data_IF_149203667042
#
_entry.id   IF_149203667042
#
_cell.length_a   1.000
_cell.length_b   1.000
_cell.length_c   1.000
_cell.angle_alpha   90.00
_cell.angle_beta   90.00
_cell.angle_gamma   90.00
#
_symmetry.space_group_name_H-M   'P 1'
#
loop_
_entity.id
_entity.type
_entity.pdbx_description
1 polymer ?
#
# COMPACT_ATOMS: atom_id res chain seq x y z
N UNK A 1 25.98 -70.88 -51.01
CA UNK A 1 25.02 -70.96 -50.36
C UNK A 1 25.41 -70.04 -49.14
N UNK A 2 24.30 -68.89 -49.18
CA UNK A 2 24.55 -68.17 -48.65
C UNK A 2 23.59 -66.67 -48.92
N UNK A 3 22.84 -66.79 -48.55
CA UNK A 3 21.77 -65.67 -47.49
C UNK A 3 21.65 -64.28 -48.34
N UNK A 4 20.65 -63.87 -48.54
CA UNK A 4 19.50 -62.94 -48.45
C UNK A 4 19.38 -62.51 -46.72
N UNK A 5 18.95 -60.78 -46.49
CA UNK A 5 18.69 -59.87 -46.72
C UNK A 5 19.20 -59.06 -46.13
N UNK A 6 19.28 -57.44 -46.89
CA UNK A 6 18.33 -56.69 -46.73
C UNK A 6 17.99 -55.54 -45.70
N UNK A 7 18.70 -54.62 -45.01
CA UNK A 7 17.96 -53.78 -44.34
C UNK A 7 19.17 -52.43 -44.69
N UNK A 8 18.41 -51.92 -45.92
CA UNK A 8 17.14 -50.41 -45.65
C UNK A 8 18.38 -49.12 -44.93
N UNK A 9 19.05 -48.39 -45.39
CA UNK A 9 19.50 -47.08 -44.86
C UNK A 9 18.28 -46.08 -44.36
N UNK A 10 18.75 -45.34 -43.26
CA UNK A 10 17.84 -44.27 -43.15
C UNK A 10 19.10 -43.20 -42.56
N UNK A 11 18.48 -41.88 -43.25
CA UNK A 11 19.14 -40.54 -43.32
C UNK A 11 19.33 -39.90 -42.26
N UNK A 12 20.72 -39.55 -41.89
CA UNK A 12 20.79 -38.36 -40.63
C UNK A 12 20.49 -36.92 -41.64
N UNK A 13 19.10 -36.26 -41.01
CA UNK A 13 19.18 -35.05 -40.97
C UNK A 13 19.67 -33.97 -39.80
N UNK A 14 20.35 -33.17 -39.74
CA UNK A 14 20.84 -32.19 -39.52
C UNK A 14 20.08 -31.01 -39.24
N UNK A 15 20.19 -30.35 -38.23
CA UNK A 15 19.89 -29.35 -38.20
C UNK A 15 18.84 -28.18 -37.77
N UNK A 16 18.57 -27.64 -36.78
CA UNK A 16 17.63 -27.09 -36.57
C UNK A 16 16.70 -26.91 -35.28
N UNK A 17 17.24 -27.41 -33.93
CA UNK A 17 16.72 -26.84 -32.36
C UNK A 17 17.88 -25.61 -32.11
N UNK A 18 17.31 -23.99 -32.36
CA UNK A 18 17.35 -23.26 -31.61
C UNK A 18 16.70 -23.16 -30.16
N UNK A 19 17.73 -24.18 -29.23
CA UNK A 19 17.65 -24.31 -27.99
C UNK A 19 17.21 -23.21 -27.24
N UNK A 20 16.43 -22.63 -26.45
CA UNK A 20 15.95 -22.18 -25.67
C UNK A 20 16.91 -21.82 -24.47
N UNK A 21 17.66 -20.90 -24.77
CA UNK A 21 18.74 -19.72 -23.79
C UNK A 21 18.08 -20.26 -22.12
N UNK A 22 18.71 -20.70 -21.75
CA UNK A 22 18.10 -21.18 -19.88
C UNK A 22 18.28 -19.97 -19.88
N UNK A 23 17.14 -18.85 -19.04
CA UNK A 23 16.81 -18.11 -18.21
C UNK A 23 17.60 -18.63 -17.24
N UNK A 24 18.84 -18.12 -16.62
CA UNK A 24 19.44 -18.56 -15.81
C UNK A 24 18.90 -17.71 -14.33
N UNK A 25 17.83 -18.73 -13.76
CA UNK A 25 17.58 -18.25 -12.17
C UNK A 25 18.69 -18.09 -11.46
N UNK A 26 19.35 -16.41 -11.61
CA UNK A 26 20.73 -16.11 -10.90
C UNK A 26 19.62 -15.47 -9.65
N UNK A 27 19.65 -16.56 -8.25
CA UNK A 27 20.05 -15.79 -7.14
C UNK A 27 19.58 -14.45 -6.88
N UNK A 28 18.15 -14.59 -6.08
CA UNK A 28 17.60 -13.46 -5.21
C UNK A 28 18.08 -13.72 -4.05
N UNK A 29 18.84 -15.14 -3.46
CA UNK A 29 19.25 -15.33 -2.60
C UNK A 29 20.65 -15.04 -2.22
N UNK A 30 20.78 -13.69 -1.25
CA UNK A 30 22.31 -13.65 -0.84
C UNK A 30 23.08 -13.18 -1.48
N UNK A 31 23.18 -11.77 -1.64
CA UNK A 31 24.82 -10.83 -1.59
C UNK A 31 24.31 -9.52 -1.08
N UNK A 32 24.26 -8.97 0.30
CA UNK A 32 24.55 -7.86 0.67
C UNK A 32 25.47 -7.89 2.23
N UNK A 33 26.04 -8.67 2.03
CA UNK A 33 26.99 -8.67 2.89
C UNK A 33 27.88 -6.95 3.16
N UNK A 34 27.36 -5.82 2.68
CA UNK A 34 27.91 -4.76 2.81
C UNK A 34 27.50 -4.10 3.88
N UNK A 35 27.45 -3.56 4.96
CA UNK A 35 26.55 -2.75 6.02
C UNK A 35 26.76 -1.50 5.00
N UNK A 36 24.98 -1.47 4.70
CA UNK A 36 24.82 -0.32 4.29
C UNK A 36 23.95 0.49 5.45
N UNK A 37 25.01 1.79 5.20
CA UNK A 37 24.68 2.44 6.45
C UNK A 37 23.25 3.50 6.04
N UNK A 38 22.75 2.49 6.92
CA UNK A 38 20.72 2.92 7.29
C UNK A 38 20.66 4.55 7.48
N UNK A 39 21.73 4.63 7.75
CA UNK A 39 21.38 6.33 8.82
C UNK A 39 22.19 7.58 7.96
N UNK A 40 21.66 7.83 6.40
CA UNK A 40 22.28 8.50 5.40
C UNK A 40 20.80 9.61 5.48
N UNK A 41 21.28 10.49 5.81
CA UNK A 41 19.86 11.86 5.99
C UNK A 41 19.22 11.82 4.39
N UNK A 42 19.98 11.21 3.54
CA UNK A 42 19.47 11.52 2.02
C UNK A 42 18.40 9.93 1.65
N UNK A 43 18.75 9.06 2.39
CA UNK A 43 17.63 7.77 2.41
C UNK A 43 16.53 7.53 1.92
N UNK A 44 15.89 7.41 0.64
CA UNK A 44 13.98 7.55 0.52
C UNK A 44 13.62 6.42 0.85
N UNK A 45 12.45 6.25 1.81
CA UNK A 45 12.14 4.62 1.90
C UNK A 45 10.58 5.23 1.00
N UNK A 46 10.40 3.53 0.42
CA UNK A 46 8.62 3.80 -0.14
C UNK A 46 7.83 2.80 0.33
N UNK A 47 6.23 2.84 0.92
CA UNK A 47 5.75 1.66 0.96
C UNK A 47 5.11 1.04 0.35
N UNK A 48 5.40 0.17 -0.25
CA UNK A 48 4.84 -0.84 -2.01
C UNK A 48 4.05 -1.96 -1.18
N UNK A 49 2.62 -2.16 -1.77
CA UNK A 49 2.52 -3.52 -1.90
C UNK A 49 1.47 -4.05 -2.78
N UNK A 50 0.41 -4.38 -2.55
CA UNK A 50 -0.67 -4.44 -3.64
C UNK A 50 -1.23 -3.33 -4.33
N UNK A 51 -1.50 -2.65 -5.41
CA UNK A 51 -2.81 -1.53 -5.88
C UNK A 51 -1.41 -0.95 -7.16
N UNK A 52 -1.72 -0.24 -7.98
CA UNK A 52 -1.30 0.80 -8.68
C UNK A 52 -1.00 2.29 -7.98
N UNK A 53 -1.60 2.61 -6.64
CA UNK A 53 -0.79 3.52 -5.86
C UNK A 53 0.66 3.68 -5.48
N UNK A 54 1.11 2.56 -4.96
CA UNK A 54 2.47 1.90 -4.95
C UNK A 54 2.90 1.94 -5.80
N UNK A 55 2.83 1.95 -7.09
CA UNK A 55 3.70 2.02 -8.29
C UNK A 55 3.47 3.55 -8.36
N UNK A 56 2.90 4.22 -8.51
CA UNK A 56 2.80 5.55 -8.67
C UNK A 56 3.34 6.16 -7.63
N UNK A 57 3.40 6.00 -6.23
CA UNK A 57 4.49 6.74 -5.12
C UNK A 57 6.15 6.08 -5.57
N UNK A 58 6.19 4.93 -6.28
CA UNK A 58 7.85 4.41 -6.36
C UNK A 58 8.13 5.84 -7.63
N UNK A 59 7.40 5.85 -8.66
CA UNK A 59 7.38 6.74 -9.26
C UNK A 59 7.81 8.21 -9.16
N UNK A 60 6.91 8.76 -8.73
CA UNK A 60 7.06 10.10 -7.99
C UNK A 60 8.46 10.03 -6.92
N UNK A 61 8.76 8.83 -5.89
CA UNK A 61 9.53 8.92 -5.63
C UNK A 61 11.13 8.99 -6.21
N UNK A 62 11.35 8.29 -6.96
CA UNK A 62 12.32 8.15 -8.11
C UNK A 62 12.54 9.47 -8.54
N UNK A 63 11.09 10.38 -9.61
CA UNK A 63 11.52 11.31 -10.48
C UNK A 63 11.39 12.73 -9.44
N UNK A 64 11.40 12.82 -8.58
CA UNK A 64 11.41 13.83 -7.41
C UNK A 64 12.17 14.07 -5.80
N UNK A 65 12.66 12.78 -5.41
CA UNK A 65 13.84 12.81 -4.68
C UNK A 65 14.80 12.26 -4.54
N UNK A 66 15.01 11.35 -6.18
CA UNK A 66 16.42 10.76 -6.14
C UNK A 66 17.27 11.94 -7.14
N UNK A 67 17.83 12.79 -6.17
CA UNK A 67 18.62 13.73 -6.98
C UNK A 67 20.09 13.37 -7.16
N UNK A 68 20.96 12.43 -6.61
CA UNK A 68 22.14 12.50 -6.25
C UNK A 68 22.44 10.71 -6.55
N UNK A 69 23.23 10.65 -7.10
CA UNK A 69 24.20 9.12 -7.21
C UNK A 69 24.42 7.98 -5.74
N UNK A 70 24.36 9.23 -4.86
CA UNK A 70 24.29 8.54 -3.90
C UNK A 70 23.25 8.38 -2.63
N UNK A 71 22.04 8.87 -3.13
CA UNK A 71 20.78 8.55 -2.49
C UNK A 71 20.40 7.09 -2.98
N UNK A 72 20.06 6.39 -1.52
CA UNK A 72 19.81 4.99 -1.54
C UNK A 72 18.23 4.79 -1.56
N UNK A 73 17.81 3.94 -2.34
CA UNK A 73 15.85 3.63 -1.97
C UNK A 73 15.90 2.73 -1.49
N UNK A 74 14.81 2.71 -0.56
CA UNK A 74 14.48 1.55 0.16
C UNK A 74 13.19 1.17 0.09
N UNK A 75 12.97 -0.03 -0.59
CA UNK A 75 11.33 -0.20 -0.64
C UNK A 75 10.59 -1.14 0.39
N UNK A 76 9.85 -0.75 1.32
CA UNK A 76 9.45 -1.08 2.34
C UNK A 76 7.91 -2.25 2.06
N UNK A 77 8.17 -3.73 2.13
CA UNK A 77 6.63 -4.59 1.65
C UNK A 77 6.61 -4.63 3.28
N UNK A 78 5.23 -4.76 3.94
CA UNK A 78 4.90 -4.93 4.79
C UNK A 78 3.95 -6.46 4.33
N UNK A 79 4.30 -7.59 4.93
CA UNK A 79 3.07 -8.53 4.71
C UNK A 79 2.74 -9.86 5.50
N UNK A 80 1.11 -9.95 5.56
CA UNK A 80 0.32 -10.18 7.14
C UNK A 80 1.40 -12.02 7.64
N UNK A 81 1.02 -12.14 8.95
CA UNK A 81 1.60 -13.17 9.73
C UNK A 81 0.72 -13.82 9.24
N UNK A 82 1.13 -15.45 8.82
CA UNK A 82 0.65 -16.64 8.46
C UNK A 82 0.34 -17.58 10.04
N UNK A 83 -0.61 -16.96 10.27
CA UNK A 83 -1.79 -18.06 11.06
C UNK A 83 -2.34 -18.84 10.58
N UNK A 84 -2.77 -19.14 9.03
CA UNK A 84 -3.76 -20.32 9.41
C UNK A 84 -3.14 -21.06 7.66
N UNK A 85 -3.29 -22.25 7.50
CA UNK A 85 -3.40 -22.64 5.97
C UNK A 85 -4.44 -22.75 5.16
N UNK A 86 -4.60 -22.56 4.30
CA UNK A 86 -5.90 -22.90 3.32
C UNK A 86 -5.88 -24.61 3.79
N UNK A 87 -7.02 -25.11 3.54
CA UNK A 87 -7.71 -26.31 3.40
C UNK A 87 -9.07 -26.80 2.84
N UNK A 88 -9.39 -27.59 1.90
CA UNK A 88 -10.11 -27.86 1.20
C UNK A 88 -11.81 -27.29 1.44
N UNK A 89 -12.00 -27.50 2.90
CA UNK A 89 -13.13 -27.08 3.41
C UNK A 89 -13.39 -26.30 4.75
N UNK A 90 -11.47 -25.44 4.10
CA UNK A 90 -11.72 -24.26 5.60
C UNK A 90 -10.59 -23.60 5.79
N UNK A 91 -9.80 -23.69 6.83
CA UNK A 91 -8.62 -23.36 7.24
C UNK A 91 -8.33 -23.95 8.47
N UNK A 92 -6.58 -24.06 8.12
CA UNK A 92 -5.83 -25.33 9.40
C UNK A 92 -5.21 -23.85 10.65
N UNK A 93 -5.31 -24.29 11.65
CA UNK A 93 -4.02 -23.28 11.86
C UNK A 93 -2.82 -23.78 11.83
N UNK A 94 -1.65 -23.18 11.68
CA UNK A 94 -0.21 -23.63 11.59
C UNK A 94 -0.04 -25.01 12.33
N UNK A 95 -0.44 -25.03 13.13
CA UNK A 95 0.16 -25.92 14.40
C UNK A 95 -0.70 -27.39 13.91
N UNK A 96 -2.13 -27.21 13.41
CA UNK A 96 -2.29 -28.38 12.68
C UNK A 96 -2.33 -28.96 11.20
N UNK A 97 -1.75 -28.20 10.27
CA UNK A 97 -1.37 -28.41 9.42
C UNK A 97 -0.19 -29.04 9.70
N UNK A 98 -0.34 -29.96 8.45
CA UNK A 98 1.18 -31.01 8.15
C UNK A 98 2.41 -30.11 7.26
N UNK A 99 3.70 -30.11 7.74
CA UNK A 99 4.72 -29.97 7.93
C UNK A 99 4.57 -29.13 6.40
N UNK A 100 4.89 -30.09 5.55
CA UNK A 100 4.53 -30.11 3.75
C UNK A 100 3.59 -29.02 3.57
N UNK A 101 2.42 -29.17 4.17
CA UNK A 101 1.05 -27.90 3.72
C UNK A 101 1.70 -26.50 4.15
N UNK A 102 2.40 -26.60 5.06
CA UNK A 102 3.08 -25.28 5.74
C UNK A 102 3.78 -24.80 4.73
N UNK A 103 5.00 -25.66 4.46
CA UNK A 103 5.99 -25.32 4.04
C UNK A 103 5.27 -25.07 1.91
N UNK A 104 4.90 -25.52 1.26
CA UNK A 104 3.82 -25.75 0.40
C UNK A 104 3.22 -24.02 0.57
N UNK A 105 2.18 -23.97 1.14
CA UNK A 105 1.57 -22.42 0.93
C UNK A 105 2.96 -21.18 1.49
N UNK A 106 3.95 -21.35 2.63
CA UNK A 106 4.73 -20.43 2.52
C UNK A 106 5.78 -20.22 1.58
N UNK A 107 5.73 -20.92 0.65
CA UNK A 107 6.46 -20.99 -0.63
C UNK A 107 5.82 -20.56 -1.64
N UNK A 108 4.38 -20.63 -1.66
CA UNK A 108 4.16 -20.14 -2.29
C UNK A 108 3.46 -18.50 -2.44
N UNK A 109 3.65 -18.36 -1.17
CA UNK A 109 3.45 -16.76 -0.72
C UNK A 109 4.65 -15.71 -0.79
N UNK A 110 5.71 -16.44 -0.38
CA UNK A 110 7.23 -16.05 -1.04
C UNK A 110 7.16 -15.81 -2.65
N UNK A 111 6.49 -16.52 -3.27
CA UNK A 111 6.59 -16.50 -4.86
C UNK A 111 6.19 -15.35 -5.09
N UNK A 112 4.78 -15.17 -4.58
CA UNK A 112 3.52 -14.14 -4.96
C UNK A 112 4.43 -12.86 -4.33
N UNK A 113 4.41 -12.82 -3.23
CA UNK A 113 5.48 -11.47 -2.86
C UNK A 113 6.92 -11.14 -3.82
N UNK A 114 7.91 -12.00 -4.23
CA UNK A 114 8.79 -12.12 -5.10
C UNK A 114 8.23 -11.31 -6.19
N UNK A 115 7.55 -12.12 -6.88
CA UNK A 115 6.61 -11.57 -7.90
C UNK A 115 6.12 -9.92 -8.22
N UNK A 116 5.28 -9.51 -7.07
CA UNK A 116 5.31 -8.42 -6.54
C UNK A 116 6.48 -7.74 -6.82
N UNK A 117 7.65 -7.95 -5.89
CA UNK A 117 8.59 -7.03 -5.95
C UNK A 117 9.42 -6.49 -7.01
N UNK A 118 9.45 -8.14 -7.79
CA UNK A 118 9.99 -7.47 -9.19
C UNK A 118 9.72 -6.70 -10.55
N UNK A 119 8.44 -5.92 -10.10
CA UNK A 119 7.82 -4.75 -10.81
C UNK A 119 8.73 -3.65 -10.36
N UNK A 120 8.22 -3.36 -9.09
CA UNK A 120 9.15 -2.35 -8.48
C UNK A 120 10.61 -2.18 -9.13
N UNK A 121 10.86 -3.43 -7.97
CA UNK A 121 13.00 -3.09 -8.59
C UNK A 121 13.31 -3.09 -10.33
N UNK A 122 11.99 -4.00 -11.07
CA UNK A 122 12.30 -3.77 -12.47
C UNK A 122 12.22 -1.70 -12.92
N UNK A 123 11.43 -1.19 -12.36
CA UNK A 123 11.13 -0.13 -12.35
C UNK A 123 12.43 0.71 -11.65
N UNK A 124 13.11 0.46 -11.14
CA UNK A 124 14.47 1.36 -10.20
C UNK A 124 15.50 1.19 -10.93
N UNK A 125 15.30 -0.63 -11.37
CA UNK A 125 16.86 -0.73 -12.49
C UNK A 125 16.65 0.26 -13.49
N UNK A 126 15.22 -0.09 -14.02
CA UNK A 126 14.94 1.58 -15.34
C UNK A 126 15.52 2.38 -15.24
N UNK A 127 15.53 2.81 -14.33
CA UNK A 127 16.05 4.02 -13.34
C UNK A 127 17.01 4.46 -12.76
N UNK A 128 18.22 3.28 -12.87
CA UNK A 128 19.52 3.10 -13.23
C UNK A 128 19.67 3.54 -11.16
N UNK A 129 18.22 3.66 -10.12
CA UNK A 129 18.50 3.83 -8.77
C UNK A 129 19.19 2.57 -7.76
N UNK A 130 19.19 3.16 -7.03
CA UNK A 130 20.12 2.14 -6.11
C UNK A 130 19.46 1.98 -5.20
N UNK A 131 18.28 0.44 -4.99
CA UNK A 131 17.26 -0.18 -4.34
C UNK A 131 18.09 -1.19 -3.47
N UNK A 132 17.12 -0.93 -2.29
CA UNK A 132 17.34 -2.40 -0.89
C UNK A 132 15.66 -2.85 -0.86
N UNK A 133 15.58 -3.81 -0.47
CA UNK A 133 14.13 -3.95 0.16
C UNK A 133 13.85 -4.73 1.41
N UNK A 134 13.50 -4.31 2.29
CA UNK A 134 13.21 -4.04 4.13
C UNK A 134 12.16 -4.97 3.80
N UNK A 135 11.91 -6.23 4.56
CA UNK A 135 10.17 -7.29 4.41
C UNK A 135 10.24 -7.22 5.70
N UNK A 136 8.69 -7.25 6.24
CA UNK A 136 8.28 -6.88 7.18
C UNK A 136 7.12 -7.90 7.91
N UNK A 137 7.14 -8.70 8.65
CA UNK A 137 5.54 -9.22 8.61
C UNK A 137 5.16 -8.93 9.74
N UNK A 138 4.01 -8.38 9.75
CA UNK A 138 3.06 -7.96 10.56
C UNK A 138 1.79 -7.51 9.57
N UNK A 139 0.48 -7.84 10.70
CA UNK A 139 -1.01 -7.76 9.83
C UNK A 139 -1.34 -5.99 10.42
N UNK A 140 -0.36 -5.09 11.11
CA UNK A 140 -0.76 -3.81 10.73
C UNK A 140 0.68 -3.59 10.25
N UNK A 141 0.25 -2.74 9.23
CA UNK A 141 0.89 -2.03 8.12
C UNK A 141 1.47 -0.67 8.38
N UNK A 142 0.43 -0.23 9.05
CA UNK A 142 0.64 1.22 9.89
C UNK A 142 1.37 1.18 10.83
N UNK A 143 1.76 0.14 11.75
CA UNK A 143 2.13 -0.23 13.12
C UNK A 143 3.48 -0.23 12.34
N UNK A 144 3.75 -1.60 11.65
CA UNK A 144 4.96 -1.96 11.39
C UNK A 144 5.52 -0.93 10.90
N UNK A 145 5.16 0.31 9.70
CA UNK A 145 5.85 1.27 8.94
C UNK A 145 6.03 2.24 10.32
N UNK A 146 5.08 2.85 11.91
CA UNK A 146 6.01 3.43 12.75
C UNK A 146 6.93 2.85 13.51
N UNK A 147 6.60 1.98 13.79
CA UNK A 147 7.79 1.21 14.80
C UNK A 147 9.44 0.87 13.46
N UNK A 148 9.48 0.99 12.57
CA UNK A 148 10.35 0.75 11.88
C UNK A 148 10.83 2.76 11.39
N UNK A 149 9.67 3.56 11.25
CA UNK A 149 10.52 4.72 11.55
C UNK A 149 10.89 5.47 12.64
N UNK A 150 10.46 4.48 13.71
CA UNK A 150 11.54 4.87 14.96
C UNK A 150 12.71 4.33 15.03
N UNK A 151 13.03 2.83 14.82
CA UNK A 151 13.90 2.11 14.92
C UNK A 151 14.68 2.10 14.00
N UNK A 152 14.91 2.75 12.87
CA UNK A 152 15.63 3.04 11.60
C UNK A 152 15.91 4.45 11.39
N UNK A 153 15.20 5.35 12.18
CA UNK A 153 15.35 6.86 12.00
C UNK A 153 14.63 7.37 10.68
N UNK A 154 13.86 6.55 10.02
CA UNK A 154 13.41 7.33 9.29
C UNK A 154 13.15 8.86 8.98
N UNK A 155 13.93 9.47 7.79
CA UNK A 155 13.57 10.85 7.96
C UNK A 155 12.70 11.02 6.33
N UNK A 156 12.70 10.00 5.46
CA UNK A 156 11.84 10.90 3.87
C UNK A 156 11.14 9.10 4.02
N UNK A 157 9.66 9.19 3.87
CA UNK A 157 8.94 8.45 3.99
C UNK A 157 8.04 8.71 2.43
N UNK A 158 7.53 8.16 1.70
CA UNK A 158 6.76 8.10 0.36
C UNK A 158 5.83 6.78 0.70
N UNK A 159 4.26 7.11 0.95
CA UNK A 159 3.33 6.70 0.76
C UNK A 159 2.28 6.36 -0.43
N UNK A 160 1.96 5.46 -1.10
CA UNK A 160 0.85 5.68 -2.08
C UNK A 160 -0.74 5.60 -1.20
N UNK A 161 -1.29 6.22 -1.55
CA UNK A 161 -3.10 6.13 -1.82
C UNK A 161 -3.84 5.98 -2.71
N UNK A 162 -5.14 5.34 -2.95
CA UNK A 162 -6.02 5.12 -3.76
C UNK A 162 -6.88 6.37 -3.84
N UNK A 163 -7.68 6.57 -5.04
CA UNK A 163 -8.87 7.77 -5.22
C UNK A 163 -9.75 7.94 -3.99
N UNK A 164 -10.30 6.42 -3.54
CA UNK A 164 -11.15 6.17 -2.56
C UNK A 164 -11.01 6.31 -0.93
N UNK A 165 -9.81 5.92 -0.95
CA UNK A 165 -9.37 6.52 0.36
C UNK A 165 -8.68 7.85 0.57
N UNK A 166 -8.20 8.49 -0.47
CA UNK A 166 -7.84 9.61 -0.33
C UNK A 166 -9.32 10.57 -0.42
N UNK A 167 -10.41 10.12 -0.81
CA UNK A 167 -12.07 10.73 -0.69
C UNK A 167 -11.85 10.24 1.05
N UNK A 168 -12.14 9.47 1.39
CA UNK A 168 -12.44 9.16 2.85
C UNK A 168 -12.09 9.48 3.80
N UNK A 169 -10.28 9.77 3.80
CA UNK A 169 -9.40 10.81 4.24
C UNK A 169 -10.40 12.31 4.77
N UNK A 170 -10.62 12.22 3.84
CA UNK A 170 -11.86 14.15 4.18
C UNK A 170 -12.83 13.95 5.07
N UNK A 171 -13.36 12.73 5.41
CA UNK A 171 -14.66 12.66 6.04
C UNK A 171 -14.41 12.81 7.85
N UNK A 172 -12.84 12.82 8.25
CA UNK A 172 -12.81 12.88 9.38
C UNK A 172 -12.34 11.01 9.94
N UNK A 173 -12.80 10.11 9.13
CA UNK A 173 -13.39 8.70 9.23
C UNK A 173 -12.27 7.76 8.65
N UNK A 174 -11.27 8.32 7.81
CA UNK A 174 -10.23 7.32 7.09
C UNK A 174 -9.99 6.77 8.42
N UNK A 175 -8.56 5.11 7.84
CA UNK A 175 -8.16 4.48 8.51
C UNK A 175 -6.84 4.04 7.50
N UNK A 176 -6.33 5.17 6.71
CA UNK A 176 -5.77 4.32 5.49
C UNK A 176 -4.23 4.34 5.95
N UNK A 177 -3.76 3.82 5.87
CA UNK A 177 -2.01 3.67 6.25
C UNK A 177 -1.33 4.97 6.56
N UNK A 178 -1.15 5.78 5.59
CA UNK A 178 -1.17 7.00 5.50
C UNK A 178 -1.08 7.93 6.59
N UNK A 179 -2.77 7.66 6.79
CA UNK A 179 -3.11 8.76 7.69
C UNK A 179 -2.82 8.32 8.95
N UNK A 180 -3.03 7.01 9.48
CA UNK A 180 -2.75 6.56 10.55
C UNK A 180 -1.19 6.87 11.00
N UNK A 181 -0.86 6.75 10.02
CA UNK A 181 0.82 7.48 10.44
C UNK A 181 1.23 8.71 10.49
N UNK A 182 0.59 9.70 9.62
CA UNK A 182 0.49 11.13 9.83
C UNK A 182 -0.36 11.82 11.40
N UNK A 183 -0.78 10.98 11.72
CA UNK A 183 -1.79 11.27 12.99
C UNK A 183 -0.80 10.78 14.70
N UNK A 184 0.71 9.95 14.47
CA UNK A 184 1.46 9.30 15.28
C UNK A 184 2.36 10.13 15.62
N UNK A 185 2.96 9.75 16.66
CA UNK A 185 4.22 10.71 16.50
C UNK A 185 5.56 10.20 16.10
N UNK A 186 5.37 9.47 15.14
CA UNK A 186 6.15 8.79 14.04
C UNK A 186 6.79 9.98 13.02
N UNK A 187 5.24 10.41 13.00
CA UNK A 187 5.56 11.73 11.60
C UNK A 187 6.07 13.22 12.30
N UNK A 188 6.86 13.58 13.77
CA UNK A 188 7.63 14.31 14.28
C UNK A 188 8.73 13.92 13.52
N UNK A 189 9.40 12.75 13.45
CA UNK A 189 10.74 12.66 12.94
C UNK A 189 10.62 11.87 11.67
N UNK A 190 10.17 12.19 11.03
CA UNK A 190 9.45 11.41 8.83
C UNK A 190 8.70 12.71 8.53
N UNK A 191 9.26 13.02 7.59
CA UNK A 191 8.38 13.77 6.30
C UNK A 191 7.96 12.82 5.94
N UNK A 192 6.47 12.30 5.89
CA UNK A 192 5.83 11.52 5.33
C UNK A 192 4.98 12.38 3.66
N UNK A 193 5.00 11.97 2.68
CA UNK A 193 4.92 12.26 1.64
C UNK A 193 3.56 11.28 1.22
N UNK A 194 1.99 11.71 0.57
CA UNK A 194 1.23 10.98 -0.15
C UNK A 194 0.93 11.29 -0.78
N UNK A 195 1.28 10.11 -1.59
CA UNK A 195 0.80 10.29 -3.71
C UNK A 195 -0.54 9.70 -3.33
N UNK A 196 -1.18 10.46 -4.66
CA UNK A 196 -2.36 9.94 -5.19
C UNK A 196 -2.51 10.35 -6.27
N UNK A 197 -2.62 9.75 -7.96
CA UNK A 197 -2.38 9.56 -9.07
C UNK A 197 -1.13 10.34 -9.59
N UNK A 198 -0.25 9.78 -9.02
CA UNK A 198 1.37 10.22 -9.33
C UNK A 198 1.23 11.69 -8.26
N UNK A 199 0.49 11.94 -8.14
CA UNK A 199 0.92 13.60 -7.22
C UNK A 199 0.72 13.39 -5.71
N UNK A 200 1.37 14.71 -5.17
CA UNK A 200 1.60 14.69 -3.89
C UNK A 200 0.27 15.43 -3.31
N UNK A 201 -0.38 14.50 -2.28
CA UNK A 201 -1.70 15.54 -1.98
C UNK A 201 -1.21 16.14 -0.06
N UNK A 202 -1.55 17.42 -0.05
CA UNK A 202 -1.40 17.31 1.37
C UNK A 202 -2.23 16.91 2.27
N UNK A 203 -1.61 16.21 3.81
CA UNK A 203 -2.77 15.32 3.94
C UNK A 203 -3.91 16.03 5.31
N UNK A 204 -2.82 17.09 5.63
CA UNK A 204 -3.54 18.03 6.85
C UNK A 204 -4.75 19.07 6.22
N UNK A 205 -4.37 19.13 4.74
CA UNK A 205 -5.47 20.05 3.91
C UNK A 205 -6.27 19.36 3.83
N UNK A 206 -6.17 18.47 3.30
CA UNK A 206 -7.75 16.99 2.48
C UNK A 206 -8.40 16.73 3.78
N UNK A 207 -7.62 17.10 5.31
CA UNK A 207 -8.30 16.86 6.61
C UNK A 207 -9.11 17.73 7.39
N UNK A 208 -8.83 19.23 7.27
CA UNK A 208 -9.06 20.09 7.64
C UNK A 208 -10.47 20.91 6.92
N UNK A 209 -10.21 21.10 5.48
CA UNK A 209 -11.12 21.69 4.23
C UNK A 209 -12.46 20.85 4.86
N UNK A 210 -12.87 19.91 5.19
CA UNK A 210 -14.22 19.25 5.24
C UNK A 210 -14.38 18.89 6.43
N UNK A 211 -13.78 19.47 7.52
CA UNK A 211 -14.57 19.42 9.30
C UNK A 211 -15.85 20.23 8.89
N UNK A 212 -16.68 20.08 9.71
CA UNK A 212 -17.99 20.28 9.49
C UNK A 212 -17.46 21.57 10.81
N UNK A 213 -17.72 22.90 10.24
CA UNK A 213 -17.65 24.05 10.72
C UNK A 213 -18.73 24.30 11.08
N UNK A 214 -19.18 24.48 12.97
CA UNK A 214 -19.87 25.22 13.44
C UNK A 214 -19.77 26.73 13.22
N UNK A 215 -20.39 26.94 12.40
CA UNK A 215 -20.50 28.81 12.13
C UNK A 215 -21.40 28.62 13.57
N UNK A 216 -20.65 30.37 14.06
CA UNK A 216 -21.66 31.29 14.84
C UNK A 216 -22.76 31.09 14.33
N UNK A 217 -23.61 31.45 14.83
CA UNK A 217 -25.09 31.94 14.97
C UNK A 217 -25.24 33.39 14.94
N UNK A 218 -25.14 33.98 13.72
CA UNK A 218 -25.50 35.51 13.75
C UNK A 218 -26.45 35.49 14.06
N UNK A 219 -26.75 36.33 14.87
CA UNK A 219 -28.60 36.82 15.57
C UNK A 219 -28.42 38.45 14.47
N UNK A 220 -29.49 37.79 13.59
CA UNK A 220 -30.39 38.77 13.11
C UNK A 220 -30.95 39.78 13.79
N UNK A 221 -30.89 41.02 13.32
CA UNK A 221 -31.42 41.88 14.86
C UNK A 221 -33.28 42.46 13.71
N UNK A 222 -34.12 41.78 13.93
CA UNK A 222 -35.54 42.07 13.66
C UNK A 222 -35.65 43.16 13.61
N UNK A 223 -35.87 44.02 12.95
CA UNK A 223 -36.36 45.85 12.35
C UNK A 223 -38.11 45.75 13.17
N UNK A 224 -38.03 46.94 13.68
CA UNK A 224 -39.31 47.20 14.07
C UNK A 224 -40.63 47.49 12.85
N UNK A 225 -41.18 47.43 13.00
CA UNK A 225 -42.30 48.34 12.65
C UNK A 225 -43.92 48.26 13.77
N UNK A 226 -44.61 49.33 13.83
CA UNK A 226 -45.46 49.26 15.16
C UNK A 226 -46.82 49.50 14.78
N UNK A 227 -47.98 49.66 15.57
CA UNK A 227 -49.40 49.91 16.06
C UNK A 227 -50.33 49.27 14.66
N UNK A 228 -51.89 48.96 15.55
CA UNK A 228 -52.56 49.07 16.70
C UNK A 228 -53.08 48.01 17.06
N UNK A 229 -54.04 48.56 18.50
CA UNK A 229 -54.81 47.60 19.14
C UNK A 229 -56.14 47.51 18.75
N UNK A 230 -56.85 46.83 20.11
CA UNK A 230 -58.20 46.01 19.95
C UNK A 230 -58.59 45.09 18.97
N UNK A 231 -59.39 44.27 20.14
CA UNK A 231 -60.30 43.11 20.04
C UNK A 231 -59.92 41.52 20.33
N UNK A 232 -60.06 41.55 21.57
CA UNK A 232 -61.43 41.36 22.15
C UNK A 232 -61.88 39.41 22.35
N UNK A 233 -61.28 38.86 23.47
CA UNK A 233 -62.22 37.41 23.81
C UNK A 233 -62.20 36.51 23.60
N UNK A 234 -62.14 36.06 25.01
CA UNK A 234 -62.01 34.13 25.06
C UNK A 234 -63.51 33.52 24.29
N UNK A 235 -63.70 32.50 24.01
CA UNK A 235 -64.30 31.69 24.20
C UNK A 235 -63.94 30.13 24.74
N UNK A 236 -64.28 29.59 25.23
CA UNK A 236 -64.28 28.17 26.13
C UNK A 236 -65.27 27.03 25.41
N UNK A 237 -65.26 26.18 25.40
CA UNK A 237 -66.40 24.79 25.42
C UNK A 237 -65.87 23.89 24.44
N UNK A 238 -66.16 22.51 25.36
CA UNK A 238 -65.92 21.11 24.77
C UNK A 238 -67.29 20.95 24.06
N UNK A 239 -67.59 19.49 23.84
CA UNK A 239 -66.81 18.29 23.83
C UNK A 239 -67.49 17.03 22.76
N UNK A 240 -67.11 16.13 22.34
CA UNK A 240 -67.65 14.75 21.59
C UNK A 240 -68.88 14.53 21.78
N UNK A 241 -69.14 13.71 20.11
CA UNK A 241 -70.23 12.68 20.39
C UNK A 241 -69.39 12.28 19.08
N UNK A 242 -70.08 10.24 19.45
CA UNK A 242 -69.50 9.36 18.54
C UNK A 242 -70.17 9.07 17.34
N UNK A 243 -69.72 8.41 16.96
CA UNK A 243 -69.94 7.12 16.05
C UNK A 243 -69.04 6.07 15.69
#
# INVERSE_FOLDING_TARGET
MQRRSNEIEEEEDEDGRRGLESVRESQLEGRSSGTVSMNGDDNVYVGVGKGDSSMEALRWAIDNLITSSSTLLFLIHVFPETRFIPYPLGRLTREKASQEQVESFMSQEREKRRTLLLKFLHACSASKVKVETILVESDSVAKAIQDLITILNIKKLVLGIDKSNARKATTMKGNSVPELITRSSAADMCEVKVICQGREINMEEVMMKNSPSKSPMAQQPKKDQPVDPFACICFISKPKTNS
#
